data_IF_632610943345
#
_entry.id   IF_632610943345
#
_cell.length_a   1.000
_cell.length_b   1.000
_cell.length_c   1.000
_cell.angle_alpha   90.00
_cell.angle_beta   90.00
_cell.angle_gamma   90.00
#
_symmetry.space_group_name_H-M   'P 1'
#
loop_
_entity.id
_entity.type
_entity.pdbx_description
1 polymer ?
#
# COMPACT_ATOMS: atom_id res chain seq x y z
N UNK A 1 -38.42 -55.03 -1.96
CA UNK A 1 -37.74 -54.39 -3.11
C UNK A 1 -38.32 -52.69 -3.00
N UNK A 2 -39.38 -52.53 -1.85
CA UNK A 2 -39.83 -50.74 -2.04
C UNK A 2 -38.77 -50.30 -1.33
N UNK A 3 -38.31 -50.24 -0.39
CA UNK A 3 -37.55 -49.81 0.91
C UNK A 3 -36.17 -49.14 0.12
N UNK A 4 -35.70 -49.83 -1.24
CA UNK A 4 -34.19 -49.56 -1.74
C UNK A 4 -34.58 -48.54 -2.49
N UNK A 5 -35.52 -48.26 -3.10
CA UNK A 5 -35.93 -47.35 -4.19
C UNK A 5 -36.25 -46.05 -3.34
N UNK A 6 -37.06 -45.68 -2.11
CA UNK A 6 -36.76 -45.14 -1.54
C UNK A 6 -35.62 -44.35 -0.54
N UNK A 7 -34.81 -45.35 -0.87
CA UNK A 7 -33.22 -44.76 -0.04
C UNK A 7 -32.47 -43.75 -1.24
N UNK A 8 -32.69 -44.20 -2.74
CA UNK A 8 -32.12 -43.84 -3.14
C UNK A 8 -32.77 -42.00 -4.29
N UNK A 9 -33.87 -42.22 -4.00
CA UNK A 9 -34.71 -40.66 -4.13
C UNK A 9 -33.86 -39.84 -3.49
N UNK A 10 -33.91 -40.49 -2.29
CA UNK A 10 -33.20 -39.12 -1.00
C UNK A 10 -31.71 -38.68 -1.24
N UNK A 11 -30.70 -39.63 -1.25
CA UNK A 11 -29.77 -39.80 -1.81
C UNK A 11 -29.73 -38.53 -2.87
N UNK A 12 -30.21 -38.90 -3.71
CA UNK A 12 -29.92 -37.59 -5.11
C UNK A 12 -30.70 -36.16 -4.98
N UNK A 13 -31.53 -36.41 -3.51
CA UNK A 13 -31.85 -34.44 -3.58
C UNK A 13 -31.05 -34.21 -2.63
N UNK A 14 -30.54 -35.19 -1.95
CA UNK A 14 -29.58 -34.52 -1.25
C UNK A 14 -28.39 -34.11 -1.40
N UNK A 15 -27.87 -34.61 -2.95
CA UNK A 15 -26.68 -34.38 -3.54
C UNK A 15 -26.70 -33.29 -4.43
N UNK A 16 -28.15 -32.49 -4.54
CA UNK A 16 -28.20 -31.41 -5.55
C UNK A 16 -28.23 -30.18 -5.19
N UNK A 17 -28.58 -30.43 -3.14
CA UNK A 17 -28.48 -29.16 -2.58
C UNK A 17 -27.08 -28.41 -2.10
N UNK A 18 -25.96 -29.37 -2.53
CA UNK A 18 -24.41 -28.56 -1.86
C UNK A 18 -23.95 -28.03 -3.31
N UNK A 19 -24.54 -27.61 -4.86
CA UNK A 19 -24.04 -26.95 -5.40
C UNK A 19 -24.79 -25.43 -5.78
N UNK A 20 -25.15 -25.15 -5.00
CA UNK A 20 -25.50 -23.48 -4.07
C UNK A 20 -23.95 -22.74 -4.35
N UNK A 21 -23.10 -23.36 -4.65
CA UNK A 21 -21.84 -22.21 -3.96
C UNK A 21 -22.27 -20.87 -4.65
N UNK A 22 -22.40 -19.99 -3.77
CA UNK A 22 -22.66 -18.32 -4.04
C UNK A 22 -22.04 -17.89 -5.71
N UNK A 23 -22.67 -17.91 -6.43
CA UNK A 23 -22.53 -16.84 -7.40
C UNK A 23 -22.12 -15.91 -6.60
N UNK A 24 -20.74 -15.39 -6.64
CA UNK A 24 -20.49 -14.21 -6.63
C UNK A 24 -21.11 -13.34 -7.21
N UNK A 25 -22.13 -12.36 -7.18
CA UNK A 25 -22.21 -11.25 -7.95
C UNK A 25 -20.75 -11.01 -8.49
N UNK A 26 -20.54 -10.83 -9.72
CA UNK A 26 -20.00 -9.47 -10.34
C UNK A 26 -20.12 -8.69 -10.78
N UNK A 27 -19.67 -7.88 -10.12
CA UNK A 27 -19.99 -6.27 -9.78
C UNK A 27 -20.13 -5.64 -11.38
N UNK A 28 -19.79 -6.15 -11.87
CA UNK A 28 -19.84 -5.50 -13.83
C UNK A 28 -18.93 -4.19 -13.05
N UNK A 29 -18.18 -4.02 -12.39
CA UNK A 29 -17.31 -2.82 -12.88
C UNK A 29 -15.04 -4.04 -12.84
N UNK A 30 -15.12 -3.14 -13.87
CA UNK A 30 -13.77 -3.63 -14.85
C UNK A 30 -12.66 -2.58 -14.06
N UNK A 31 -11.64 -2.67 -13.85
CA UNK A 31 -10.48 -2.02 -13.15
C UNK A 31 -9.67 -2.63 -13.83
N UNK A 32 -8.62 -1.33 -14.25
CA UNK A 32 -6.98 -1.82 -14.56
C UNK A 32 -6.42 -0.99 -14.04
N UNK A 33 -4.62 -1.23 -13.64
CA UNK A 33 -3.99 -0.35 -13.57
C UNK A 33 -2.84 -0.22 -14.97
N UNK A 34 -2.42 1.07 -15.44
CA UNK A 34 -1.37 1.40 -16.17
C UNK A 34 -0.08 0.77 -16.44
N UNK A 35 0.53 -0.09 -15.27
CA UNK A 35 1.69 -0.42 -14.48
C UNK A 35 0.80 -0.72 -13.17
N UNK A 36 1.01 -2.00 -13.28
CA UNK A 36 0.92 -3.40 -12.51
C UNK A 36 2.61 -2.67 -10.58
N UNK A 37 3.44 -2.66 -11.38
CA UNK A 37 4.82 -2.61 -11.05
C UNK A 37 5.66 -1.28 -11.22
N UNK A 38 5.72 -0.65 -9.80
CA UNK A 38 7.03 0.92 -10.02
C UNK A 38 7.63 0.25 -9.50
N UNK A 39 9.07 0.90 -10.05
CA UNK A 39 10.56 0.29 -10.08
C UNK A 39 10.58 1.68 -9.30
N UNK A 40 11.59 1.30 -8.26
CA UNK A 40 12.60 2.69 -7.32
C UNK A 40 13.84 2.52 -7.58
N UNK A 41 14.58 2.89 -8.30
CA UNK A 41 16.23 3.92 -8.33
C UNK A 41 16.64 4.33 -7.50
N UNK A 42 17.91 4.20 -6.98
CA UNK A 42 18.72 5.59 -6.58
C UNK A 42 18.30 7.07 -7.00
N UNK A 43 17.76 7.04 -7.58
CA UNK A 43 17.30 8.64 -8.71
C UNK A 43 15.58 8.58 -9.08
N UNK A 44 15.16 7.74 -7.96
CA UNK A 44 13.96 7.79 -8.16
C UNK A 44 13.23 9.24 -7.59
N UNK A 45 12.70 10.37 -7.97
CA UNK A 45 11.97 11.25 -8.07
C UNK A 45 10.58 11.52 -7.40
N UNK A 46 9.92 10.32 -7.90
CA UNK A 46 8.61 9.89 -7.52
C UNK A 46 7.77 9.66 -9.33
N UNK A 47 6.56 8.83 -9.27
CA UNK A 47 6.08 8.92 -10.18
C UNK A 47 4.38 8.68 -10.27
N UNK A 48 3.60 8.80 -11.32
CA UNK A 48 2.34 8.78 -11.37
C UNK A 48 1.84 7.89 -12.11
N UNK A 49 0.82 7.43 -10.72
CA UNK A 49 0.17 5.92 -11.27
C UNK A 49 -1.16 6.35 -12.10
N UNK A 50 -1.54 6.22 -13.18
CA UNK A 50 -2.94 5.90 -13.97
C UNK A 50 -3.75 4.75 -13.46
N UNK A 51 -5.00 4.81 -12.95
CA UNK A 51 -6.22 3.95 -13.01
C UNK A 51 -7.36 4.39 -13.62
N UNK A 52 -7.28 3.41 -14.48
CA UNK A 52 -8.88 3.30 -15.08
C UNK A 52 -9.80 2.15 -14.98
N UNK A 53 -10.99 2.70 -15.66
CA UNK A 53 -12.08 1.27 -15.34
C UNK A 53 -13.33 1.62 -15.75
N UNK A 54 -13.92 0.98 -15.75
CA UNK A 54 -15.86 0.97 -15.83
C UNK A 54 -16.70 0.47 -15.24
N UNK A 55 -17.62 0.84 -15.14
CA UNK A 55 -18.52 0.33 -14.47
C UNK A 55 -20.57 0.66 -15.08
N UNK A 56 -20.93 -0.40 -14.51
CA UNK A 56 -22.22 -0.69 -15.84
C UNK A 56 -23.36 -0.14 -15.71
N UNK A 57 -23.42 1.04 -14.53
CA UNK A 57 -23.98 1.98 -14.20
C UNK A 57 -23.42 3.26 -13.25
N UNK A 58 -24.22 4.62 -14.30
CA UNK A 58 -23.46 5.90 -13.18
C UNK A 58 -22.87 6.17 -11.77
N UNK A 59 -22.58 5.92 -11.42
CA UNK A 59 -22.20 5.42 -9.92
C UNK A 59 -20.73 6.75 -9.60
N UNK A 60 -20.67 7.42 -8.36
CA UNK A 60 -19.46 7.59 -7.75
C UNK A 60 -18.53 6.35 -7.83
N UNK A 61 -17.37 7.06 -7.61
CA UNK A 61 -16.25 6.27 -7.52
C UNK A 61 -15.09 6.78 -6.47
N UNK A 62 -14.53 5.83 -5.44
CA UNK A 62 -13.54 6.10 -4.46
C UNK A 62 -13.18 5.16 -4.48
N UNK A 63 -11.59 5.38 -5.01
CA UNK A 63 -9.99 5.23 -4.84
C UNK A 63 -9.37 4.63 -3.30
N UNK A 64 -9.20 3.56 -2.83
CA UNK A 64 -8.06 4.05 -1.71
C UNK A 64 -7.15 3.05 -2.00
N UNK A 65 -5.32 3.92 -2.07
CA UNK A 65 -4.38 3.22 -2.55
C UNK A 65 -3.60 3.16 -0.74
N UNK A 66 -3.71 1.97 -0.72
CA UNK A 66 -2.82 2.04 0.87
C UNK A 66 -1.57 1.34 0.75
N UNK A 67 -0.39 1.70 1.51
CA UNK A 67 0.86 0.77 1.17
C UNK A 67 0.72 -0.69 2.13
N UNK A 68 2.03 -1.35 2.41
CA UNK A 68 1.98 -2.41 3.04
C UNK A 68 2.04 -2.00 4.78
N UNK A 69 2.07 -2.67 5.25
CA UNK A 69 1.76 -1.88 6.93
C UNK A 69 2.82 -2.16 7.66
N UNK A 70 3.37 -1.22 8.00
CA UNK A 70 4.97 -0.62 8.79
C UNK A 70 4.98 -1.04 10.43
N UNK A 71 6.20 -0.58 10.94
CA UNK A 71 5.88 0.06 12.44
C UNK A 71 6.71 0.87 12.36
N UNK A 72 6.02 2.03 13.09
CA UNK A 72 6.21 3.83 13.35
C UNK A 72 7.01 3.86 14.94
N UNK A 73 7.71 4.84 14.89
CA UNK A 73 7.74 5.51 16.37
C UNK A 73 7.58 6.87 16.57
N UNK A 74 6.51 6.93 17.37
CA UNK A 74 6.28 8.35 17.68
C UNK A 74 7.21 8.97 18.82
N UNK A 75 7.70 10.21 18.59
CA UNK A 75 8.22 11.17 19.54
C UNK A 75 7.71 12.24 20.28
N UNK A 76 7.18 12.42 21.49
CA UNK A 76 6.90 13.65 21.46
C UNK A 76 8.12 14.59 22.08
N UNK A 77 7.96 15.66 21.51
CA UNK A 77 9.01 16.57 22.25
C UNK A 77 8.45 17.42 23.65
N UNK A 78 8.28 17.42 24.58
CA UNK A 78 7.86 18.39 25.84
C UNK A 78 8.74 18.85 26.52
N UNK A 79 8.13 20.41 26.98
CA UNK A 79 8.91 21.53 27.26
C UNK A 79 8.69 21.18 29.00
N UNK A 80 10.12 21.26 29.51
CA UNK A 80 10.21 21.28 30.73
C UNK A 80 11.35 22.45 31.39
N UNK A 81 10.05 23.69 31.60
CA UNK A 81 10.93 24.84 31.67
C UNK A 81 11.40 25.58 30.55
N UNK A 82 12.21 26.27 30.10
CA UNK A 82 12.73 26.71 29.09
C UNK A 82 13.81 25.53 27.95
N UNK A 83 13.38 24.23 28.19
CA UNK A 83 14.03 23.41 27.70
C UNK A 83 12.93 22.34 26.83
N UNK A 84 13.10 21.88 25.73
CA UNK A 84 12.60 21.19 25.07
C UNK A 84 13.50 20.18 25.05
N UNK A 85 12.69 18.82 25.84
CA UNK A 85 13.00 17.26 25.87
C UNK A 85 12.55 16.48 25.35
N UNK A 86 12.85 15.64 24.52
CA UNK A 86 12.45 14.56 23.87
C UNK A 86 11.91 14.04 25.46
N UNK A 87 10.37 13.27 24.79
CA UNK A 87 9.33 12.81 25.73
C UNK A 87 9.52 11.08 25.83
N UNK A 88 8.63 10.15 25.58
CA UNK A 88 8.87 9.21 25.80
C UNK A 88 8.42 8.55 24.32
N UNK A 89 8.97 7.63 23.73
CA UNK A 89 8.32 7.27 22.60
C UNK A 89 7.71 6.09 22.53
N UNK A 90 6.39 6.22 21.45
CA UNK A 90 5.49 5.12 21.61
C UNK A 90 5.80 4.45 20.00
N UNK A 91 5.61 3.09 20.34
CA UNK A 91 6.57 2.47 19.14
C UNK A 91 4.67 2.00 18.58
N UNK A 92 4.57 1.83 17.15
CA UNK A 92 3.04 1.84 16.76
C UNK A 92 3.25 0.44 15.83
N UNK A 93 2.51 -0.62 15.95
CA UNK A 93 2.60 -1.71 14.52
C UNK A 93 1.33 -1.77 13.54
N UNK A 94 1.75 -1.87 12.75
CA UNK A 94 0.60 -2.34 12.21
C UNK A 94 -0.51 -1.05 11.15
N UNK A 95 0.58 -0.04 11.04
CA UNK A 95 -0.05 0.95 10.30
C UNK A 95 0.25 1.40 8.67
N UNK A 96 -0.53 1.82 8.30
CA UNK A 96 0.01 1.89 6.75
C UNK A 96 0.73 2.93 6.69
N UNK A 97 2.14 2.91 5.68
CA UNK A 97 3.00 3.89 5.55
C UNK A 97 2.53 5.21 4.73
N UNK A 98 1.61 5.04 3.96
CA UNK A 98 0.85 5.66 2.76
C UNK A 98 -0.60 5.52 2.69
N UNK A 99 -1.17 6.33 2.89
CA UNK A 99 -2.66 6.57 2.32
C UNK A 99 -3.18 7.33 1.64
N UNK A 100 -3.49 7.20 0.41
CA UNK A 100 -4.35 8.01 -0.59
C UNK A 100 -5.77 7.61 -0.86
N UNK A 101 -6.62 8.65 -0.55
CA UNK A 101 -8.08 8.22 -0.75
C UNK A 101 -8.63 9.91 -1.99
N UNK A 102 -8.65 9.16 -3.29
CA UNK A 102 -9.56 9.58 -4.30
C UNK A 102 -10.72 9.98 -4.47
N UNK A 103 -11.35 10.43 -4.72
CA UNK A 103 -12.87 10.65 -5.26
C UNK A 103 -13.33 11.64 -6.60
N UNK A 104 -14.48 11.38 -7.41
CA UNK A 104 -14.71 12.45 -7.75
C UNK A 104 -15.85 13.24 -7.78
N UNK A 105 -15.95 13.12 -6.25
CA UNK A 105 -16.25 14.36 -5.70
C UNK A 105 -16.34 14.07 -4.10
N UNK A 106 -16.17 15.40 -3.02
CA UNK A 106 -16.12 15.13 -2.05
C UNK A 106 -16.75 13.86 -0.96
N UNK A 107 -16.31 13.24 -0.07
CA UNK A 107 -16.46 11.84 0.34
C UNK A 107 -17.51 11.92 1.11
N UNK A 108 -18.09 13.19 1.63
CA UNK A 108 -19.03 13.05 2.84
C UNK A 108 -20.35 13.25 2.00
N UNK A 109 -20.19 13.82 0.46
CA UNK A 109 -21.75 13.99 -0.07
C UNK A 109 -21.96 12.51 -0.89
N UNK A 110 -20.54 11.73 -1.21
CA UNK A 110 -20.23 10.41 -1.42
C UNK A 110 -21.29 9.25 -1.19
N UNK A 111 -21.33 9.13 0.96
CA UNK A 111 -21.76 8.50 1.51
C UNK A 111 -21.54 8.69 2.87
N UNK A 112 -22.68 8.40 4.06
CA UNK A 112 -22.44 8.46 5.16
C UNK A 112 -21.12 8.68 6.13
N UNK A 113 -20.23 8.81 6.90
CA UNK A 113 -19.57 8.69 7.44
C UNK A 113 -19.19 7.34 8.16
N UNK A 114 -20.15 6.43 8.82
CA UNK A 114 -20.49 5.45 9.37
C UNK A 114 -19.70 4.35 7.88
N UNK A 115 -20.59 4.39 6.97
CA UNK A 115 -20.18 3.91 5.65
C UNK A 115 -18.83 4.08 4.90
N UNK A 116 -18.23 4.85 5.10
CA UNK A 116 -17.23 5.38 4.74
C UNK A 116 -16.16 4.45 6.24
N UNK A 117 -16.04 4.68 6.70
CA UNK A 117 -15.54 3.96 7.87
C UNK A 117 -15.39 2.44 7.96
N UNK A 118 -16.73 1.93 7.75
CA UNK A 118 -17.09 0.43 7.15
C UNK A 118 -16.05 -0.30 5.95
N UNK A 119 -15.57 0.60 5.30
CA UNK A 119 -14.94 0.57 3.89
C UNK A 119 -13.77 1.05 3.98
N UNK A 120 -12.84 1.16 5.08
CA UNK A 120 -11.84 1.79 5.18
C UNK A 120 -11.47 3.28 4.28
N UNK A 121 -12.17 4.51 4.78
CA UNK A 121 -12.24 5.00 3.30
C UNK A 121 -12.31 6.73 4.01
N UNK A 122 -11.46 6.05 5.54
CA UNK A 122 -11.10 7.65 6.05
C UNK A 122 -9.68 7.32 6.62
N UNK A 123 -9.19 8.31 7.33
CA UNK A 123 -7.90 8.09 7.59
C UNK A 123 -7.62 7.31 9.13
N UNK A 124 -9.05 7.53 9.62
CA UNK A 124 -9.10 6.83 11.24
C UNK A 124 -9.26 6.01 10.89
N UNK A 125 -10.09 5.04 10.02
CA UNK A 125 -9.85 3.47 9.93
C UNK A 125 -9.23 2.77 9.42
N UNK A 126 -8.21 3.44 8.62
CA UNK A 126 -6.69 2.98 8.21
C UNK A 126 -5.95 2.54 9.24
N UNK A 127 -6.20 2.92 10.42
CA UNK A 127 -5.51 3.04 11.80
C UNK A 127 -6.32 1.92 12.77
N UNK A 128 -7.52 1.31 12.16
CA UNK A 128 -8.13 0.45 13.34
C UNK A 128 -7.34 -0.54 13.61
N UNK A 129 -6.20 -1.11 12.65
CA UNK A 129 -5.54 -2.64 12.99
C UNK A 129 -4.33 -2.06 13.56
N UNK A 130 -3.92 -0.80 13.86
CA UNK A 130 -2.65 0.02 14.38
C UNK A 130 -2.79 -1.13 16.01
N UNK A 131 -1.80 -1.49 16.27
CA UNK A 131 -1.24 -1.90 17.74
C UNK A 131 0.05 -1.25 18.37
N UNK A 132 -0.24 -0.96 19.86
CA UNK A 132 0.75 -0.78 20.30
C UNK A 132 1.62 -1.21 20.80
N UNK A 133 2.98 -1.42 20.93
CA UNK A 133 3.79 -1.93 21.61
C UNK A 133 3.84 -2.11 23.22
N UNK A 134 3.31 -0.69 24.15
CA UNK A 134 3.57 -0.34 25.59
C UNK A 134 2.41 0.79 25.31
N UNK A 135 1.88 0.97 26.71
CA UNK A 135 0.67 1.68 27.46
C UNK A 135 1.95 3.06 27.02
N UNK A 136 0.46 3.66 26.18
CA UNK A 136 0.87 5.18 25.70
C UNK A 136 1.50 6.14 26.72
N UNK A 137 3.36 6.31 26.85
CA UNK A 137 3.05 7.53 27.75
C UNK A 137 2.51 8.61 27.91
N UNK A 138 2.30 9.35 29.19
CA UNK A 138 1.63 10.39 29.44
C UNK A 138 2.13 11.43 28.05
N UNK A 139 0.65 12.54 27.36
CA UNK A 139 0.45 13.26 26.19
C UNK A 139 0.44 12.29 24.94
N UNK A 140 0.40 10.90 25.12
CA UNK A 140 0.30 10.26 23.48
C UNK A 140 -1.47 9.68 23.90
N UNK A 141 -2.29 10.39 24.69
CA UNK A 141 -3.30 9.75 24.90
C UNK A 141 -4.19 9.57 23.48
N UNK A 142 -4.12 10.72 23.00
CA UNK A 142 -4.72 10.86 20.82
C UNK A 142 -3.87 10.61 20.36
N UNK A 143 -2.96 9.74 20.06
CA UNK A 143 -2.02 9.14 19.22
C UNK A 143 -2.07 9.32 17.84
N UNK A 144 -3.32 8.42 17.64
CA UNK A 144 -3.52 8.18 16.44
C UNK A 144 -3.95 9.41 15.60
N UNK A 145 -4.89 10.61 15.98
CA UNK A 145 -4.74 11.85 15.58
C UNK A 145 -3.32 12.76 15.15
N UNK A 146 -2.71 12.57 16.85
CA UNK A 146 -0.86 12.83 16.26
C UNK A 146 -0.29 11.93 15.21
N UNK A 147 -0.51 11.41 14.86
CA UNK A 147 0.21 10.07 13.77
C UNK A 147 -0.63 11.14 12.33
N UNK A 148 -1.83 11.16 12.42
CA UNK A 148 -2.23 11.23 11.25
C UNK A 148 -2.27 12.71 10.97
N UNK A 149 -2.30 13.47 11.70
CA UNK A 149 -1.22 14.52 11.75
C UNK A 149 -0.17 14.99 10.99
N UNK A 150 0.67 14.19 11.68
CA UNK A 150 1.98 13.72 10.76
C UNK A 150 2.01 13.20 9.54
N UNK A 151 1.58 12.29 9.38
CA UNK A 151 1.43 11.63 7.99
C UNK A 151 1.02 12.66 7.05
N UNK A 152 -0.26 13.43 7.37
CA UNK A 152 -1.01 14.49 6.24
C UNK A 152 0.49 15.66 6.01
N UNK A 153 1.19 15.85 7.27
CA UNK A 153 2.41 16.75 6.75
C UNK A 153 3.22 16.25 6.45
N UNK A 154 3.17 14.86 6.29
CA UNK A 154 4.52 14.52 5.73
C UNK A 154 4.27 14.18 3.67
N UNK A 155 2.61 14.68 3.54
CA UNK A 155 1.78 14.08 1.91
C UNK A 155 1.53 12.49 1.94
N UNK A 156 2.06 11.78 3.25
CA UNK A 156 1.83 10.49 3.04
C UNK A 156 0.61 9.66 3.20
N UNK A 157 -0.69 10.87 3.85
CA UNK A 157 -1.89 10.81 3.96
C UNK A 157 -2.35 11.26 2.94
N UNK A 158 -3.68 11.41 2.06
CA UNK A 158 -3.81 12.14 1.05
C UNK A 158 -5.32 12.46 1.01
N UNK A 159 -5.90 12.55 0.51
CA UNK A 159 -7.44 13.26 0.46
C UNK A 159 -7.52 14.06 -1.01
N UNK A 160 -8.06 13.06 -2.41
CA UNK A 160 -7.60 14.00 -3.50
C UNK A 160 -9.06 13.51 -3.39
N UNK A 161 -9.88 15.07 -3.74
CA UNK A 161 -11.36 15.11 -3.84
C UNK A 161 -11.76 15.64 -5.28
N UNK A 162 -12.50 15.10 -5.98
CA UNK A 162 -12.21 15.36 -8.21
C UNK A 162 -11.29 14.92 -8.58
N UNK A 163 -10.06 13.93 -8.30
CA UNK A 163 -9.06 13.31 -8.80
C UNK A 163 -9.64 12.49 -9.56
N UNK A 164 -10.91 12.18 -9.37
CA UNK A 164 -11.28 10.66 -10.11
C UNK A 164 -12.26 11.45 -11.50
N UNK A 165 -12.01 11.31 -12.50
CA UNK A 165 -12.76 11.50 -13.81
C UNK A 165 -13.93 10.77 -14.01
N UNK A 166 -14.99 11.50 -14.72
CA UNK A 166 -15.98 10.16 -14.89
C UNK A 166 -16.61 10.79 -16.14
N UNK A 167 -16.31 9.42 -17.66
CA UNK A 167 -16.48 10.11 -18.77
C UNK A 167 -17.83 9.31 -18.96
N UNK A 168 -18.61 9.55 -19.74
CA UNK A 168 -20.17 9.02 -20.21
C UNK A 168 -20.67 8.62 -19.25
N UNK A 169 -20.81 9.11 -17.47
CA UNK A 169 -21.19 8.07 -16.61
C UNK A 169 -20.94 6.76 -16.24
N UNK A 170 -20.02 6.14 -17.43
CA UNK A 170 -19.50 4.80 -17.45
C UNK A 170 -18.05 4.59 -16.91
N UNK A 171 -16.82 5.22 -17.65
CA UNK A 171 -15.81 5.31 -17.91
C UNK A 171 -15.34 6.11 -16.90
N UNK A 172 -14.28 5.48 -15.91
CA UNK A 172 -13.55 6.56 -14.40
C UNK A 172 -12.10 6.37 -14.90
N UNK A 173 -11.53 7.39 -14.47
CA UNK A 173 -9.89 7.17 -14.70
C UNK A 173 -9.34 8.39 -13.68
N UNK A 174 -8.26 8.11 -13.00
CA UNK A 174 -7.69 8.75 -11.85
C UNK A 174 -5.61 8.83 -12.29
N UNK A 175 -5.45 9.52 -11.72
CA UNK A 175 -4.32 9.77 -11.70
C UNK A 175 -3.50 10.64 -10.70
N UNK A 176 -2.75 10.00 -9.91
CA UNK A 176 -2.46 10.14 -8.39
C UNK A 176 -0.62 10.20 -8.13
N UNK A 177 -0.15 11.10 -7.30
CA UNK A 177 1.80 10.95 -7.38
C UNK A 177 2.32 9.82 -6.46
N UNK A 178 3.04 9.02 -6.40
CA UNK A 178 3.53 8.44 -5.45
C UNK A 178 4.81 9.20 -5.34
N UNK A 179 5.13 9.70 -4.03
CA UNK A 179 6.17 10.41 -3.70
C UNK A 179 7.54 9.43 -3.98
N UNK A 180 8.73 10.50 -3.73
CA UNK A 180 10.20 9.90 -3.92
C UNK A 180 10.31 9.14 -2.52
N UNK A 181 10.15 8.94 -1.48
CA UNK A 181 9.94 8.47 -0.53
C UNK A 181 8.45 7.52 0.49
N UNK A 182 8.53 6.56 -0.23
CA UNK A 182 7.75 5.42 -0.34
C UNK A 182 7.83 4.01 0.79
N UNK A 183 7.17 3.46 1.48
CA UNK A 183 7.55 1.81 1.56
C UNK A 183 7.60 1.00 0.53
N UNK A 184 8.12 0.47 0.45
CA UNK A 184 8.61 -0.50 -0.40
C UNK A 184 7.15 -2.01 -0.09
N UNK A 185 6.87 -2.50 -1.26
CA UNK A 185 5.85 -3.70 -1.21
C UNK A 185 4.80 -3.89 -1.78
N UNK A 186 3.63 -4.37 -1.48
CA UNK A 186 2.69 -4.32 -2.53
C UNK A 186 1.79 -3.74 -1.91
N UNK A 187 1.20 -2.72 -2.79
CA UNK A 187 0.25 -1.31 -2.05
C UNK A 187 -0.91 -2.25 -2.96
N UNK A 188 -1.58 -2.12 -1.60
CA UNK A 188 -3.57 -2.42 -2.37
C UNK A 188 -4.47 -1.32 -2.65
N UNK A 189 -4.69 -1.12 -3.95
CA UNK A 189 -5.71 -0.54 -4.65
C UNK A 189 -7.15 -0.72 -4.77
N UNK A 190 -8.19 -0.32 -3.96
CA UNK A 190 -9.44 -0.58 -3.74
C UNK A 190 -10.15 0.64 -4.76
N UNK A 191 -10.91 -0.05 -5.56
CA UNK A 191 -11.33 0.90 -5.73
C UNK A 191 -13.58 0.66 -5.65
N UNK A 192 -14.03 1.22 -5.41
CA UNK A 192 -15.08 1.09 -4.80
C UNK A 192 -16.59 1.80 -5.64
N UNK A 193 -17.29 1.40 -6.03
CA UNK A 193 -18.37 2.39 -6.61
C UNK A 193 -19.90 3.00 -5.46
N UNK A 194 -19.80 3.70 -5.49
CA UNK A 194 -21.49 4.08 -4.71
C UNK A 194 -22.56 4.40 -5.56
N UNK A 195 -23.68 4.51 -4.59
CA UNK A 195 -25.01 4.85 -5.26
C UNK A 195 -25.86 5.30 -4.74
N UNK A 196 -26.14 6.35 -4.46
CA UNK A 196 -27.00 7.06 -3.48
C UNK A 196 -27.01 6.77 -2.46
N UNK A 197 -24.91 6.83 -1.92
CA UNK A 197 -24.63 6.49 -0.42
C UNK A 197 -24.90 5.34 -0.06
N UNK A 198 -24.76 4.31 -0.91
CA UNK A 198 -24.55 2.84 -0.68
C UNK A 198 -23.41 2.05 -2.29
N UNK A 199 -22.42 1.43 -1.08
CA UNK A 199 -21.74 0.54 -1.81
C UNK A 199 -22.72 -0.54 -2.60
N UNK A 200 -22.15 -0.28 -4.34
CA UNK A 200 -22.88 -1.22 -5.62
C UNK A 200 -21.78 -2.34 -6.05
N UNK A 201 -20.62 -1.82 -6.16
CA UNK A 201 -19.24 -2.37 -6.54
C UNK A 201 -17.84 -2.41 -5.62
N UNK A 202 -17.00 -3.54 -5.33
CA UNK A 202 -16.03 -2.81 -4.75
C UNK A 202 -14.79 -4.22 -5.88
N UNK A 203 -13.71 -3.44 -6.21
CA UNK A 203 -12.74 -4.42 -6.72
C UNK A 203 -11.52 -4.19 -6.37
N UNK A 204 -10.52 -5.08 -6.17
CA UNK A 204 -9.21 -4.69 -5.36
C UNK A 204 -7.82 -4.92 -6.41
N UNK A 205 -6.93 -4.15 -6.32
CA UNK A 205 -5.86 -4.96 -7.44
C UNK A 205 -4.60 -4.41 -6.56
N UNK A 206 -3.61 -5.03 -6.90
CA UNK A 206 -2.64 -5.39 -5.92
C UNK A 206 -1.33 -4.21 -6.85
N UNK A 207 -0.28 -3.02 -6.60
CA UNK A 207 0.64 -2.27 -7.19
C UNK A 207 1.76 -2.26 -6.30
N UNK A 208 2.75 -3.49 -7.26
CA UNK A 208 3.90 -3.66 -6.69
C UNK A 208 5.06 -2.71 -6.72
N UNK A 209 5.62 -2.37 -5.52
CA UNK A 209 6.49 -1.17 -5.54
C UNK A 209 8.40 -1.49 -4.95
N UNK A 210 8.99 -2.06 -5.88
CA UNK A 210 9.87 -2.95 -5.74
C UNK A 210 10.99 -2.19 -6.01
N UNK A 211 12.23 -2.05 -5.25
CA UNK A 211 13.39 -1.33 -5.39
C UNK A 211 14.38 -2.25 -6.47
N UNK A 212 14.95 -1.85 -7.42
CA UNK A 212 15.53 -2.21 -8.78
C UNK A 212 16.85 -0.92 -9.07
N UNK A 213 18.29 -1.50 -9.45
CA UNK A 213 19.00 -0.84 -9.67
C UNK A 213 20.32 -1.56 -9.50
N UNK A 214 21.75 -0.92 -9.46
CA UNK A 214 22.51 -1.42 -9.62
C UNK A 214 22.99 -2.14 -8.72
N UNK A 215 22.61 -1.10 -7.33
CA UNK A 215 23.03 -2.23 -5.99
C UNK A 215 22.20 -3.62 -5.48
N UNK A 216 20.92 -3.62 -6.20
CA UNK A 216 20.39 -4.96 -5.57
C UNK A 216 20.77 -6.12 -6.80
N UNK A 217 21.10 -5.57 -7.54
CA UNK A 217 22.40 -6.48 -8.72
C UNK A 217 23.79 -6.86 -8.34
N UNK A 218 24.59 -5.97 -7.78
CA UNK A 218 25.75 -6.35 -6.56
C UNK A 218 25.14 -7.44 -5.57
N UNK A 219 24.46 -6.89 -4.95
CA UNK A 219 24.02 -7.55 -3.76
C UNK A 219 23.34 -8.95 -3.94
N UNK A 220 22.53 -9.39 -4.71
CA UNK A 220 22.58 -10.47 -6.30
C UNK A 220 23.57 -11.45 -6.04
N UNK A 221 24.48 -10.37 -6.99
CA UNK A 221 25.84 -10.91 -7.25
C UNK A 221 26.65 -11.18 -6.17
N UNK A 222 26.85 -10.86 -4.83
CA UNK A 222 27.48 -10.68 -4.15
C UNK A 222 27.53 -11.80 -3.01
N UNK A 223 25.83 -12.41 -2.93
CA UNK A 223 25.74 -13.50 -2.13
C UNK A 223 25.30 -14.66 -3.02
N UNK A 224 25.17 -14.43 -4.47
CA UNK A 224 25.37 -16.18 -5.25
C UNK A 224 26.72 -16.59 -5.36
N UNK A 225 27.58 -15.28 -5.79
CA UNK A 225 29.18 -15.86 -5.93
C UNK A 225 30.20 -14.66 -5.10
N UNK A 226 29.92 -14.77 -3.41
CA UNK A 226 30.63 -14.63 -2.64
C UNK A 226 32.23 -14.81 -2.91
N UNK A 227 32.45 -15.91 -3.30
CA UNK A 227 33.41 -16.39 -3.25
C UNK A 227 34.11 -15.89 -4.72
N UNK A 228 33.56 -15.53 -5.61
CA UNK A 228 33.94 -15.06 -6.52
C UNK A 228 34.40 -13.22 -6.73
N UNK A 229 33.50 -12.70 -5.48
CA UNK A 229 33.40 -11.62 -5.20
C UNK A 229 35.10 -10.92 -4.42
N UNK A 230 35.05 -11.97 -3.70
CA UNK A 230 36.56 -12.17 -2.67
C UNK A 230 37.37 -12.25 -4.06
N UNK A 231 37.55 -13.43 -4.62
CA UNK A 231 38.78 -13.45 -5.48
C UNK A 231 38.97 -12.24 -6.10
N UNK A 232 38.08 -11.46 -6.83
CA UNK A 232 37.96 -9.98 -7.84
C UNK A 232 38.43 -8.91 -7.23
N UNK A 233 37.91 -8.77 -5.66
CA UNK A 233 38.55 -7.57 -4.89
C UNK A 233 40.27 -7.89 -4.65
N UNK A 234 40.49 -9.32 -4.18
CA UNK A 234 41.91 -9.75 -3.62
C UNK A 234 42.74 -9.15 -5.33
N UNK A 235 42.50 -9.83 -6.28
CA UNK A 235 43.22 -9.13 -7.46
C UNK A 235 43.23 -7.77 -8.14
N UNK A 236 42.10 -6.82 -7.57
CA UNK A 236 42.08 -5.88 -8.18
C UNK A 236 42.82 -5.04 -7.18
N UNK A 237 43.27 -5.21 -5.92
CA UNK A 237 43.79 -4.56 -4.55
C UNK A 237 45.39 -5.01 -4.72
N UNK A 238 45.66 -6.16 -5.22
CA UNK A 238 46.80 -6.27 -5.78
C UNK A 238 47.31 -5.56 -7.55
N UNK A 239 46.52 -5.50 -8.19
CA UNK A 239 46.74 -4.36 -9.02
C UNK A 239 46.89 -3.44 -9.06
N UNK A 240 46.23 -2.28 -8.25
CA UNK A 240 46.30 -1.62 -7.49
C UNK A 240 47.59 -0.89 -6.74
N UNK A 241 47.98 -2.35 -6.07
CA UNK A 241 48.90 -2.08 -5.04
C UNK A 241 50.57 -1.82 -6.51
N UNK A 242 51.11 -2.79 -7.07
CA UNK A 242 51.31 -3.21 -8.20
C UNK A 242 51.70 -1.55 -9.10
N UNK A 243 50.14 -1.26 -9.43
CA UNK A 243 50.33 -0.01 -10.26
C UNK A 243 51.34 0.99 -9.47
N UNK A 244 50.39 0.99 -7.85
CA UNK A 244 50.73 2.53 -7.37
C UNK A 244 52.89 2.25 -7.03
N UNK A 245 53.11 1.23 -6.67
CA UNK A 245 54.64 0.49 -6.18
C UNK A 245 55.35 1.08 -7.83
N UNK A 246 54.96 0.43 -8.86
CA UNK A 246 55.45 1.63 -10.03
C UNK A 246 55.67 2.80 -10.19
N UNK A 247 54.44 3.44 -9.98
CA UNK A 247 54.55 5.13 -10.17
C UNK A 247 55.81 5.71 -9.18
N UNK A 248 55.63 4.88 -7.91
CA UNK A 248 56.46 5.47 -6.82
C UNK A 248 57.97 4.99 -7.22
N UNK A 249 57.95 4.16 -7.54
CA UNK A 249 60.00 3.79 -8.19
C UNK A 249 60.06 4.35 -9.40
N UNK A 250 59.26 5.27 -9.75
CA UNK A 250 59.70 5.93 -11.14
C UNK A 250 60.04 7.54 -10.86
N UNK A 251 59.38 7.57 -9.38
CA UNK A 251 60.05 8.96 -8.66
C UNK A 251 61.14 9.26 -7.95
N UNK A 252 61.90 8.44 -7.97
CA UNK A 252 63.54 8.13 -7.38
C UNK A 252 64.08 7.88 -8.61
#
# INVERSE_FOLDING_TARGET
MSVLRRAFAWGLVLCCSVWLTGARADSGMLTELESSHVKISTWFTGQHVFVFGTTTRSSDIVIRVASPDESAVLSHKGRVGPFWVKGGKLRVDHVPGLVYLLSNRPLNEIADRPVLERHGLTFHSNLAAARLSSAPPPGYEDWQAAFERLKLKQRLFRKLDSDVRIDSGRLFSANFPLPATLPLGDYRLDVYSFRKGRLTGHRSSILQVNEVGIELWISQVAQRYSWAFGVLFTLLAVATGLVLSMLLRRRH
#
